data_IF_637857691894
#
_entry.id   IF_637857691894
#
_cell.length_a   1.000
_cell.length_b   1.000
_cell.length_c   1.000
_cell.angle_alpha   90.00
_cell.angle_beta   90.00
_cell.angle_gamma   90.00
#
_symmetry.space_group_name_H-M   'P 1'
#
loop_
_entity.id
_entity.type
_entity.pdbx_description
1 polymer ?
#
# COMPACT_ATOMS: atom_id res chain seq x y z
N UNK A 1 49.10 -4.02 -69.86
CA UNK A 1 48.49 -5.12 -69.17
C UNK A 1 48.00 -4.92 -68.36
N UNK A 2 46.84 -6.22 -68.17
CA UNK A 2 45.80 -6.48 -67.14
C UNK A 2 45.85 -6.12 -65.92
N UNK A 3 45.34 -6.58 -64.80
CA UNK A 3 44.10 -7.02 -64.28
C UNK A 3 43.65 -6.00 -63.36
N UNK A 4 41.95 -5.77 -63.18
CA UNK A 4 40.64 -6.67 -62.61
C UNK A 4 40.94 -7.11 -61.40
N UNK A 5 39.78 -6.75 -61.07
CA UNK A 5 39.30 -7.46 -59.39
C UNK A 5 39.53 -6.75 -58.11
N UNK A 6 38.43 -6.18 -57.37
CA UNK A 6 37.02 -6.45 -57.12
C UNK A 6 36.91 -6.25 -55.48
N UNK A 7 35.82 -5.66 -55.53
CA UNK A 7 34.56 -6.21 -54.00
C UNK A 7 35.71 -5.61 -52.71
N UNK A 8 34.52 -4.26 -52.39
CA UNK A 8 33.79 -4.88 -51.31
C UNK A 8 32.72 -3.59 -50.63
N UNK A 9 31.41 -3.78 -50.97
CA UNK A 9 30.39 -2.68 -50.60
C UNK A 9 30.00 -3.08 -48.79
N UNK A 10 30.05 -2.06 -48.10
CA UNK A 10 29.45 -2.31 -47.23
C UNK A 10 29.10 -1.01 -46.28
N UNK A 11 27.64 -0.02 -46.90
CA UNK A 11 26.58 0.00 -46.13
C UNK A 11 26.79 0.65 -44.72
N UNK A 12 26.91 2.04 -44.47
CA UNK A 12 26.85 2.60 -43.21
C UNK A 12 25.38 2.78 -42.82
N UNK A 13 25.02 1.64 -42.40
CA UNK A 13 23.60 1.33 -41.72
C UNK A 13 23.68 1.61 -40.19
N UNK A 14 24.24 2.96 -39.73
CA UNK A 14 23.64 3.18 -37.99
C UNK A 14 22.29 4.14 -37.96
N UNK A 15 21.22 3.92 -38.68
CA UNK A 15 19.91 3.32 -37.94
C UNK A 15 20.03 4.48 -37.00
N UNK A 16 19.37 4.97 -36.61
CA UNK A 16 18.62 6.07 -35.89
C UNK A 16 18.37 5.10 -34.87
N UNK A 17 18.90 5.57 -33.44
CA UNK A 17 18.60 4.98 -32.69
C UNK A 17 17.67 6.00 -31.68
N UNK A 18 16.36 6.78 -32.57
CA UNK A 18 15.22 7.12 -31.70
C UNK A 18 14.64 5.79 -30.90
N UNK A 19 15.52 5.67 -29.52
CA UNK A 19 14.67 5.25 -28.42
C UNK A 19 13.83 6.49 -28.53
N UNK A 20 12.74 6.68 -29.15
CA UNK A 20 11.31 6.99 -28.92
C UNK A 20 11.55 6.67 -26.94
N UNK A 21 11.41 7.95 -26.44
CA UNK A 21 11.25 7.85 -24.99
C UNK A 21 9.41 7.49 -24.98
N UNK A 22 9.10 6.87 -24.84
CA UNK A 22 7.65 6.87 -25.06
C UNK A 22 6.98 7.50 -23.85
N UNK A 23 6.05 8.29 -24.64
CA UNK A 23 6.19 9.14 -23.13
C UNK A 23 4.79 8.52 -22.44
N UNK A 24 5.29 8.13 -21.32
CA UNK A 24 3.91 7.01 -20.25
C UNK A 24 2.95 7.83 -19.95
N UNK A 25 1.60 7.53 -20.36
CA UNK A 25 0.77 8.44 -19.76
C UNK A 25 0.63 8.93 -18.53
N UNK A 26 -0.38 9.19 -17.91
CA UNK A 26 -0.41 9.57 -16.48
C UNK A 26 -1.01 8.28 -15.89
N UNK A 27 -1.39 7.62 -16.49
CA UNK A 27 -1.78 6.39 -15.67
C UNK A 27 -0.61 5.53 -15.29
N UNK A 28 0.59 5.27 -16.65
CA UNK A 28 1.82 4.35 -16.58
C UNK A 28 2.64 4.97 -15.81
N UNK A 29 2.84 6.18 -15.80
CA UNK A 29 4.00 7.25 -14.99
C UNK A 29 3.20 6.46 -13.13
N UNK A 30 1.92 6.99 -13.31
CA UNK A 30 1.43 6.40 -11.76
C UNK A 30 1.31 5.01 -11.46
N UNK A 31 1.93 3.91 -12.64
CA UNK A 31 1.59 2.88 -12.14
C UNK A 31 3.54 2.81 -11.93
N UNK A 32 3.97 2.58 -12.39
CA UNK A 32 5.71 3.08 -12.08
C UNK A 32 6.13 3.18 -10.60
N UNK A 33 5.29 4.41 -9.82
CA UNK A 33 5.39 4.76 -8.65
C UNK A 33 4.42 4.21 -7.85
N UNK A 34 3.76 3.31 -8.05
CA UNK A 34 2.41 3.06 -7.47
C UNK A 34 3.37 2.22 -6.16
N UNK A 35 3.54 2.52 -5.09
CA UNK A 35 3.92 1.41 -3.90
C UNK A 35 3.52 0.62 -3.83
N UNK A 36 4.23 -0.69 -4.08
CA UNK A 36 3.74 -2.14 -3.71
C UNK A 36 3.61 -2.29 -2.26
N UNK A 37 2.59 -2.80 -1.75
CA UNK A 37 2.45 -3.07 0.05
C UNK A 37 2.67 -4.57 0.29
N UNK A 38 3.09 -4.60 1.29
CA UNK A 38 3.07 -6.78 0.82
C UNK A 38 1.61 -7.48 1.35
N UNK A 39 1.24 -8.30 0.94
CA UNK A 39 -0.21 -8.78 1.11
C UNK A 39 -0.02 -9.35 3.21
N UNK A 40 -1.15 -9.51 3.57
CA UNK A 40 -2.47 -9.39 3.24
C UNK A 40 -3.18 -7.49 3.14
N UNK A 41 -2.16 -7.01 3.99
CA UNK A 41 -2.10 -5.63 4.09
C UNK A 41 -2.44 -4.56 3.00
N UNK A 42 -1.87 -5.21 1.79
CA UNK A 42 -2.40 -4.18 0.45
C UNK A 42 -3.39 -4.32 -0.08
N UNK A 43 -3.61 -5.76 -0.08
CA UNK A 43 -5.62 -5.86 -0.38
C UNK A 43 -6.33 -5.79 0.98
N UNK A 44 -5.92 -5.27 2.41
CA UNK A 44 -7.01 -5.14 2.92
C UNK A 44 -7.26 -3.05 2.91
N UNK A 45 -6.25 -2.97 2.58
CA UNK A 45 -6.21 -1.24 2.26
C UNK A 45 -6.75 -1.13 1.58
N UNK A 46 -6.75 -1.71 0.11
CA UNK A 46 -7.65 -1.54 -0.81
C UNK A 46 -9.03 -1.94 -0.64
N UNK A 47 -9.10 -2.71 -0.03
CA UNK A 47 -10.72 -2.67 0.81
C UNK A 47 -11.51 -1.84 1.60
N UNK A 48 -10.82 -1.35 2.41
CA UNK A 48 -10.57 -0.21 3.16
C UNK A 48 -10.89 1.19 2.83
N UNK A 49 -10.42 1.36 2.02
CA UNK A 49 -10.59 2.65 0.98
C UNK A 49 -11.97 2.48 -0.07
N UNK A 50 -11.95 1.48 -0.46
CA UNK A 50 -12.75 1.45 -1.14
C UNK A 50 -14.71 1.91 -0.91
N UNK A 51 -14.65 0.75 0.83
CA UNK A 51 -15.65 0.96 1.53
C UNK A 51 -15.61 3.12 1.96
N UNK A 52 -14.46 3.08 2.25
CA UNK A 52 -14.19 4.82 2.91
C UNK A 52 -14.85 5.74 1.87
N UNK A 53 -14.65 5.61 0.77
CA UNK A 53 -14.77 6.32 -0.58
C UNK A 53 -16.20 6.45 -1.12
N UNK A 54 -16.49 5.01 -1.73
CA UNK A 54 -18.00 4.84 -1.85
C UNK A 54 -19.02 4.98 -1.18
N UNK A 55 -19.09 4.14 0.22
CA UNK A 55 -20.26 4.36 1.13
C UNK A 55 -20.72 5.51 1.65
N UNK A 56 -21.83 6.50 1.34
CA UNK A 56 -21.84 7.30 1.42
C UNK A 56 -23.25 7.58 2.85
N UNK A 57 -23.47 6.49 3.24
CA UNK A 57 -23.97 6.62 4.63
C UNK A 57 -22.72 6.53 5.75
N UNK A 58 -22.76 7.49 6.56
CA UNK A 58 -22.05 7.56 7.04
C UNK A 58 -21.41 6.46 8.50
N UNK A 59 -23.03 5.94 9.06
CA UNK A 59 -23.32 5.12 10.49
C UNK A 59 -22.30 3.75 9.30
N UNK A 60 -23.55 3.36 8.34
CA UNK A 60 -22.75 2.39 7.53
C UNK A 60 -21.30 2.13 7.36
N UNK A 61 -20.50 2.89 6.40
CA UNK A 61 -19.39 3.05 6.49
C UNK A 61 -18.21 3.05 7.74
N UNK A 62 -18.91 3.44 8.53
CA UNK A 62 -18.17 3.07 10.03
C UNK A 62 -18.25 1.94 10.39
N UNK A 63 -19.55 0.84 10.29
CA UNK A 63 -19.85 0.11 10.58
C UNK A 63 -19.00 -1.01 9.95
N UNK A 64 -18.88 -0.99 8.42
CA UNK A 64 -18.36 -1.41 7.51
C UNK A 64 -17.29 -1.70 7.92
N UNK A 65 -16.52 -0.86 7.98
CA UNK A 65 -14.56 -0.36 8.35
C UNK A 65 -14.50 -1.08 9.51
N UNK A 66 -15.03 -0.42 11.02
CA UNK A 66 -15.47 -1.49 11.67
C UNK A 66 -15.29 -3.02 11.89
N UNK A 67 -16.28 -3.80 11.34
CA UNK A 67 -16.07 -5.23 10.74
C UNK A 67 -14.90 -5.58 10.50
N UNK A 68 -14.54 -5.22 9.27
CA UNK A 68 -13.60 -5.31 8.22
C UNK A 68 -11.98 -5.24 9.03
N UNK A 69 -12.08 -4.19 10.27
CA UNK A 69 -10.63 -4.26 10.81
C UNK A 69 -11.04 -5.23 12.21
N UNK A 70 -11.98 -5.57 13.11
CA UNK A 70 -11.93 -6.38 13.89
C UNK A 70 -11.55 -7.90 13.41
N UNK A 71 -12.50 -8.14 12.51
CA UNK A 71 -11.85 -9.51 11.64
C UNK A 71 -10.68 -9.63 11.32
N UNK A 72 -10.10 -8.30 11.03
CA UNK A 72 -8.31 -8.26 10.58
C UNK A 72 -7.66 -8.78 12.23
N UNK A 73 -7.93 -7.91 13.40
CA UNK A 73 -7.85 -7.91 14.41
C UNK A 73 -7.41 -9.30 15.59
N UNK A 74 -9.02 -10.26 15.13
CA UNK A 74 -9.07 -11.21 15.50
C UNK A 74 -8.39 -12.60 15.13
N UNK A 75 -7.94 -11.74 13.65
CA UNK A 75 -7.43 -13.62 13.25
C UNK A 75 -5.77 -13.28 13.01
N UNK A 76 -5.57 -12.25 12.78
CA UNK A 76 -3.83 -11.99 13.00
C UNK A 76 -3.06 -12.13 14.25
N UNK A 77 -1.57 -12.26 13.98
CA UNK A 77 -0.74 -13.07 15.32
C UNK A 77 -0.23 -11.98 16.05
N UNK A 78 -0.36 -10.77 15.47
CA UNK A 78 0.15 -9.31 15.78
C UNK A 78 -1.08 -8.44 15.53
N UNK A 79 -2.09 -7.77 16.10
CA UNK A 79 -2.89 -6.91 15.75
C UNK A 79 -2.40 -5.27 15.60
N UNK A 80 -1.55 -5.26 16.62
CA UNK A 80 -0.62 -3.91 16.74
C UNK A 80 -0.13 -3.56 15.42
N UNK A 81 0.69 -4.53 14.92
CA UNK A 81 1.74 -4.80 13.64
C UNK A 81 0.91 -4.49 12.58
N UNK A 82 -0.35 -5.34 12.39
CA UNK A 82 -1.53 -5.23 11.70
C UNK A 82 -1.88 -3.72 11.52
N UNK A 83 -2.36 -2.93 12.65
CA UNK A 83 -2.68 -2.05 12.74
C UNK A 83 -1.78 -0.84 12.06
N UNK A 84 -0.69 -0.66 11.91
CA UNK A 84 0.19 0.41 12.00
C UNK A 84 0.88 -0.05 10.56
N UNK A 85 0.76 -1.21 10.00
CA UNK A 85 0.86 -1.69 8.49
C UNK A 85 0.18 -1.05 7.63
N UNK A 86 -1.14 -1.45 8.32
CA UNK A 86 -2.58 -0.52 7.28
C UNK A 86 -2.41 1.39 7.33
N UNK A 87 -2.21 1.68 9.04
CA UNK A 87 -2.33 3.00 9.19
C UNK A 87 -1.20 3.71 8.32
N UNK A 88 0.06 2.82 8.27
CA UNK A 88 1.22 3.85 7.12
C UNK A 88 0.63 4.01 5.86
N UNK A 89 0.16 3.01 5.31
CA UNK A 89 -0.33 3.32 3.97
C UNK A 89 -1.69 3.51 3.37
N UNK A 90 -2.52 4.09 4.62
CA UNK A 90 -3.71 4.63 4.38
C UNK A 90 -3.47 6.14 3.40
N UNK A 91 -4.45 6.53 2.54
CA UNK A 91 -3.96 7.70 1.84
C UNK A 91 -3.72 8.74 2.79
N UNK A 92 -4.20 8.82 3.60
CA UNK A 92 -4.13 10.70 4.61
C UNK A 92 -3.21 10.44 5.53
N UNK A 93 -2.46 9.45 5.86
CA UNK A 93 -1.62 9.67 6.77
C UNK A 93 -0.86 10.20 7.02
N UNK A 94 -0.12 11.05 6.17
CA UNK A 94 0.35 12.48 6.18
C UNK A 94 -0.21 13.97 7.10
N UNK A 95 -1.44 13.37 7.04
CA UNK A 95 -2.16 14.25 6.89
C UNK A 95 -3.69 13.97 8.07
N UNK A 96 -2.99 13.40 8.85
CA UNK A 96 -4.43 12.91 9.86
C UNK A 96 -5.68 13.48 9.99
N UNK A 97 -7.01 13.27 10.14
CA UNK A 97 -7.84 13.97 10.63
C UNK A 97 -8.52 13.19 11.48
N UNK A 98 -9.80 14.18 12.19
CA UNK A 98 -10.71 13.10 13.41
C UNK A 98 -11.95 12.59 11.55
N UNK A 99 -12.14 10.87 12.07
CA UNK A 99 -12.79 10.20 11.10
C UNK A 99 -12.29 10.25 9.83
N UNK A 100 -10.88 10.42 9.30
CA UNK A 100 -10.07 10.07 8.42
C UNK A 100 -9.99 8.12 8.31
N UNK A 101 -9.89 7.87 7.63
CA UNK A 101 -9.32 6.59 7.47
C UNK A 101 -8.28 6.27 8.32
N UNK A 102 -7.11 7.10 8.00
CA UNK A 102 -5.70 6.58 8.72
C UNK A 102 -6.47 6.84 10.78
N UNK A 103 -7.05 7.47 10.48
CA UNK A 103 -7.24 7.55 12.23
C UNK A 103 -8.50 6.80 12.37
N UNK A 104 -9.41 6.46 11.82
CA UNK A 104 -10.51 4.70 12.01
C UNK A 104 -9.77 3.64 12.11
N UNK A 105 -8.56 3.13 11.81
CA UNK A 105 -8.15 2.62 11.82
C UNK A 105 -7.68 2.38 13.12
N UNK A 106 -6.58 3.59 13.67
CA UNK A 106 -6.49 3.45 14.87
C UNK A 106 -7.41 3.10 15.97
N UNK A 107 -8.50 3.94 16.12
CA UNK A 107 -9.77 4.31 16.79
C UNK A 107 -10.58 2.67 17.15
N UNK A 108 -10.53 2.41 15.68
CA UNK A 108 -11.01 0.87 15.95
C UNK A 108 -10.22 -0.32 16.49
N UNK A 109 -8.72 -0.08 16.50
CA UNK A 109 -8.11 -1.13 17.36
C UNK A 109 -8.75 -0.91 18.15
N UNK A 110 -8.15 0.53 19.01
CA UNK A 110 -8.63 0.61 20.94
C UNK A 110 -10.22 0.23 21.01
N UNK A 111 -10.80 0.54 20.26
CA UNK A 111 -12.62 -0.25 20.72
C UNK A 111 -12.37 -1.99 20.44
N UNK A 112 -11.51 -1.99 19.88
CA UNK A 112 -11.33 -3.83 19.94
C UNK A 112 -10.62 -4.18 20.99
N UNK A 113 -9.39 -3.84 21.89
CA UNK A 113 -8.45 -3.74 22.69
C UNK A 113 -10.10 -3.76 24.10
N UNK A 114 -10.22 -2.79 24.30
CA UNK A 114 -11.86 -2.46 25.04
C UNK A 114 -13.15 -3.77 25.42
N UNK A 115 -13.09 -4.74 24.35
CA UNK A 115 -13.45 -5.70 24.17
C UNK A 115 -13.29 -7.21 25.04
N UNK A 116 -12.18 -6.69 24.68
CA UNK A 116 -10.95 -8.32 25.16
C UNK A 116 -11.41 -8.34 26.97
N UNK A 117 -11.36 -9.56 27.19
CA UNK A 117 -10.82 -9.71 28.66
C UNK A 117 -10.21 -9.57 29.71
N UNK A 118 -8.64 -9.41 28.56
CA UNK A 118 -7.27 -8.84 29.08
C UNK A 118 -6.74 -8.54 28.13
N UNK A 119 -6.63 -6.96 28.07
CA UNK A 119 -6.09 -6.40 26.92
C UNK A 119 -4.37 -6.45 26.93
N UNK A 120 -4.27 -6.05 28.12
CA UNK A 120 -2.83 -6.37 28.92
C UNK A 120 -1.65 -7.59 28.05
N UNK A 121 -2.25 -8.62 28.26
CA UNK A 121 -2.23 -10.19 27.56
C UNK A 121 -1.47 -9.63 25.99
N UNK A 122 -2.25 -8.86 25.48
CA UNK A 122 -2.29 -9.00 24.37
C UNK A 122 -0.86 -7.84 24.05
N UNK A 123 -1.01 -6.49 24.78
CA UNK A 123 -0.22 -5.84 24.50
C UNK A 123 1.58 -6.23 24.88
N UNK A 124 1.72 -6.98 25.59
CA UNK A 124 2.93 -7.69 25.94
C UNK A 124 3.21 -8.50 25.21
N UNK A 125 2.08 -9.29 25.41
CA UNK A 125 2.96 -10.49 23.28
C UNK A 125 3.58 -9.56 22.50
N UNK A 126 2.53 -8.43 21.84
CA UNK A 126 2.48 -7.89 20.70
C UNK A 126 3.44 -6.70 20.33
N UNK A 127 3.47 -5.66 21.41
CA UNK A 127 4.37 -4.54 21.59
C UNK A 127 5.80 -4.51 21.72
N UNK A 128 6.30 -5.40 20.86
CA UNK A 128 8.05 -5.72 20.98
C UNK A 128 8.83 -4.39 21.12
N UNK A 129 9.93 -4.36 21.30
CA UNK A 129 10.94 -3.20 21.40
C UNK A 129 11.08 -2.64 20.21
N UNK A 130 10.93 -3.81 19.11
CA UNK A 130 11.01 -3.66 17.45
C UNK A 130 9.85 -2.23 16.99
N UNK A 131 9.03 -2.93 17.38
CA UNK A 131 7.61 -2.70 17.11
C UNK A 131 7.38 -0.81 17.74
N UNK A 132 7.81 -0.73 18.79
CA UNK A 132 8.04 1.03 19.89
C UNK A 132 8.88 1.70 19.01
N UNK A 133 10.29 1.07 18.48
CA UNK A 133 11.13 2.01 17.23
C UNK A 133 10.60 2.39 16.16
N UNK A 134 9.38 1.30 15.86
CA UNK A 134 8.85 1.73 14.93
C UNK A 134 7.74 2.37 14.32
N UNK A 135 7.44 2.98 15.91
CA UNK A 135 6.12 4.37 16.13
C UNK A 135 7.35 5.15 15.94
N UNK A 136 7.78 5.74 16.31
CA UNK A 136 8.65 7.10 16.83
C UNK A 136 9.18 7.17 15.07
#
# INVERSE_FOLDING_TARGET
>A
MAVNDSSNEAISTYANDETVQKKLTKAEKKALYRQAYEEPHGTRRKLLKEIYLNEKNEAMREELIQSVLYSIYESDENPYYSMLQIHKICPDYNSVKPKSLAALVVVHLRSWLYKLDDPLVVFERCVTKELQVGLL
#
